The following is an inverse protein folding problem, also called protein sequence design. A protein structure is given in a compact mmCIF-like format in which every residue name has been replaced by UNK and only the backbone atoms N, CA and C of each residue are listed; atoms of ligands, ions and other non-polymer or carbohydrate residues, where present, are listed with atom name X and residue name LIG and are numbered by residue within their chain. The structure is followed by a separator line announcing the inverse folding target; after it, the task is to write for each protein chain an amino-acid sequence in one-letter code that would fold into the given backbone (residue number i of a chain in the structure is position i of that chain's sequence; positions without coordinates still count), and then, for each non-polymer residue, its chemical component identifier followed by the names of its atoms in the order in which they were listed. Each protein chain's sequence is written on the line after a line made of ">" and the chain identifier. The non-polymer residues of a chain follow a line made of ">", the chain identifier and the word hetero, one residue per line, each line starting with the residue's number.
data_IF_410022223607
#
_entry.id   IF_410022223607
#
_cell.length_a   1.000
_cell.length_b   1.000
_cell.length_c   1.000
_cell.angle_alpha   90.00
_cell.angle_beta   90.00
_cell.angle_gamma   90.00
#
_symmetry.space_group_name_H-M   'P 1'
#
loop_
_entity.id
_entity.type
_entity.pdbx_description
1 polymer ?
#
# COMPACT_ATOMS: atom_id res chain seq x y z
N UNK A 1 15.24 1.65 -2.91
CA UNK A 1 15.55 1.33 -1.53
C UNK A 1 15.60 0.19 -1.50
N UNK A 2 14.97 -1.01 -1.35
CA UNK A 2 14.83 -2.02 -1.10
C UNK A 2 16.19 -3.12 -1.00
N UNK A 3 17.67 -2.35 -1.52
CA UNK A 3 19.03 -2.77 -1.56
C UNK A 3 19.61 -2.07 -0.64
N UNK A 4 19.50 -0.64 -0.12
CA UNK A 4 19.97 0.50 -0.04
C UNK A 4 18.97 1.10 1.73
N UNK A 5 18.26 -0.16 2.24
CA UNK A 5 17.87 0.44 3.59
C UNK A 5 18.71 1.55 4.55
N UNK A 6 20.11 1.41 4.69
CA UNK A 6 20.85 2.04 5.53
C UNK A 6 20.69 3.72 5.36
N UNK A 7 20.39 4.00 4.00
CA UNK A 7 20.18 5.36 3.23
C UNK A 7 18.72 5.76 3.64
N UNK A 8 17.91 5.20 4.10
CA UNK A 8 16.47 5.47 4.62
C UNK A 8 16.25 6.81 5.92
N UNK A 9 17.25 7.01 7.18
CA UNK A 9 17.35 7.55 7.79
C UNK A 9 17.78 8.71 7.18
N UNK A 10 19.01 9.48 6.58
CA UNK A 10 19.27 10.10 5.56
C UNK A 10 18.13 10.76 4.82
N UNK A 11 17.75 10.14 4.34
CA UNK A 11 16.36 10.50 3.06
C UNK A 11 15.54 11.07 3.93
N UNK A 12 15.05 10.71 5.19
CA UNK A 12 13.90 11.17 6.01
C UNK A 12 14.56 12.46 6.54
N UNK A 13 15.46 12.26 6.97
CA UNK A 13 15.99 13.77 7.54
C UNK A 13 16.05 14.94 6.62
N UNK A 14 16.42 14.68 5.16
CA UNK A 14 16.71 15.76 4.04
C UNK A 14 15.04 15.69 4.13
N UNK A 15 14.13 15.07 3.53
CA UNK A 15 12.94 15.42 3.48
C UNK A 15 12.28 16.43 4.51
N UNK A 16 12.49 15.78 5.60
CA UNK A 16 12.18 16.78 7.12
C UNK A 16 12.62 17.88 7.11
N UNK A 17 13.54 18.30 6.75
CA UNK A 17 14.08 19.97 6.10
C UNK A 17 13.55 20.49 5.43
N UNK A 18 13.24 19.80 4.08
CA UNK A 18 12.72 20.53 2.28
C UNK A 18 11.48 20.34 2.99
N UNK A 19 10.62 19.88 3.99
CA UNK A 19 9.20 20.47 4.36
C UNK A 19 8.78 21.47 5.24
N UNK A 20 10.02 21.31 5.89
CA UNK A 20 10.27 22.10 7.01
C UNK A 20 9.38 23.60 6.88
N UNK A 21 9.91 24.15 5.79
CA UNK A 21 9.53 25.68 5.26
C UNK A 21 7.97 25.81 4.30
N UNK A 22 7.43 24.53 4.29
CA UNK A 22 6.33 24.19 3.61
C UNK A 22 4.90 24.29 4.01
N UNK A 23 5.31 22.96 5.11
CA UNK A 23 4.23 22.76 6.24
C UNK A 23 3.91 23.92 7.31
N UNK A 24 2.59 24.01 7.76
CA UNK A 24 2.49 24.80 9.24
C UNK A 24 2.77 24.33 9.78
N UNK A 25 3.16 22.62 10.05
CA UNK A 25 3.25 22.39 11.45
C UNK A 25 4.67 21.64 11.41
N UNK A 26 5.24 22.11 12.62
CA UNK A 26 7.17 22.08 12.83
C UNK A 26 7.48 20.69 13.19
N UNK A 27 7.25 19.86 12.13
CA UNK A 27 8.76 18.64 12.67
C UNK A 27 9.78 18.61 12.66
N UNK A 28 9.84 18.28 14.11
CA UNK A 28 11.42 17.85 14.68
C UNK A 28 12.06 16.80 14.67
N UNK A 29 11.51 15.53 14.44
CA UNK A 29 12.24 14.16 14.49
C UNK A 29 11.28 13.10 14.09
N UNK A 30 11.57 12.24 13.64
CA UNK A 30 11.07 11.10 13.79
C UNK A 30 11.40 9.99 14.98
N UNK A 31 10.32 9.29 15.77
CA UNK A 31 10.91 8.36 17.23
C UNK A 31 11.37 7.39 16.27
N UNK A 32 12.36 6.81 17.14
CA UNK A 32 13.14 5.47 16.54
C UNK A 32 12.07 3.85 16.21
N UNK A 33 10.43 4.32 17.01
CA UNK A 33 10.27 2.91 16.43
C UNK A 33 9.30 3.37 15.27
N UNK A 34 9.19 4.53 14.60
CA UNK A 34 8.61 5.33 13.31
C UNK A 34 9.87 4.89 12.35
N UNK A 35 10.68 5.39 12.49
CA UNK A 35 12.06 4.88 11.71
C UNK A 35 12.17 3.55 11.53
N UNK A 36 12.45 2.67 12.67
CA UNK A 36 12.43 1.20 11.76
C UNK A 36 11.38 0.94 11.45
N UNK A 37 10.19 1.21 11.22
CA UNK A 37 9.31 0.99 10.85
C UNK A 37 9.33 1.26 9.01
N UNK A 38 10.00 2.82 9.13
CA UNK A 38 10.49 2.80 7.42
C UNK A 38 11.31 2.15 7.11
N UNK A 39 12.33 1.79 7.65
CA UNK A 39 13.50 0.80 7.82
C UNK A 39 13.21 -0.37 7.40
N UNK A 40 12.08 -1.34 7.48
CA UNK A 40 11.45 -2.20 7.14
C UNK A 40 10.38 -2.30 6.34
N UNK A 41 10.65 -1.29 5.59
CA UNK A 41 9.02 -1.06 4.52
C UNK A 41 10.36 -1.51 3.38
N UNK A 42 9.59 -2.19 2.22
CA UNK A 42 10.38 -2.48 0.96
C UNK A 42 10.34 -1.23 -0.38
N UNK A 43 9.65 -0.53 0.36
CA UNK A 43 9.83 0.81 -0.85
C UNK A 43 9.33 0.81 -2.48
N UNK A 44 8.64 0.11 -2.38
CA UNK A 44 8.13 -0.37 -3.86
C UNK A 44 8.31 0.59 -5.33
N UNK A 45 8.13 2.33 -5.00
CA UNK A 45 7.89 3.07 -5.06
C UNK A 45 9.43 4.25 -4.83
N UNK A 46 10.28 3.17 -4.46
CA UNK A 46 11.37 3.51 -4.09
C UNK A 46 11.73 4.87 -3.47
N UNK A 47 12.58 6.24 -3.81
CA UNK A 47 12.98 7.39 -3.06
C UNK A 47 11.33 7.87 -3.20
N UNK A 48 10.57 8.15 -4.41
CA UNK A 48 9.72 9.11 -4.33
C UNK A 48 8.32 8.60 -3.28
N UNK A 49 8.08 7.29 -3.71
CA UNK A 49 7.34 6.81 -2.20
C UNK A 49 8.07 7.23 -1.01
N UNK A 50 8.87 7.10 -0.55
CA UNK A 50 9.35 7.61 0.96
C UNK A 50 9.22 9.32 0.67
N UNK A 51 9.69 10.03 -0.12
CA UNK A 51 9.02 11.45 -0.45
C UNK A 51 7.93 12.02 0.01
N UNK A 52 6.71 11.40 -0.63
CA UNK A 52 5.08 11.21 -0.52
C UNK A 52 4.93 10.88 0.79
N UNK A 53 5.39 9.62 1.43
CA UNK A 53 4.77 9.39 2.42
C UNK A 53 5.49 10.88 3.84
N UNK A 54 6.93 10.93 3.68
CA UNK A 54 7.17 11.60 4.78
C UNK A 54 6.70 13.39 4.25
N UNK A 55 6.20 13.90 3.16
CA UNK A 55 5.39 14.93 2.97
C UNK A 55 3.93 14.93 3.61
N UNK A 56 3.68 14.10 3.78
CA UNK A 56 1.69 13.61 3.93
C UNK A 56 2.07 13.88 5.04
N UNK A 57 3.02 13.15 5.92
CA UNK A 57 2.92 12.77 7.25
C UNK A 57 3.56 14.07 8.24
N UNK A 58 3.82 15.53 7.02
CA UNK A 58 4.55 16.58 8.15
C UNK A 58 2.74 17.05 8.00
N UNK A 59 1.87 17.09 7.10
CA UNK A 59 0.84 17.76 7.06
C UNK A 59 -0.23 17.08 8.29
N UNK A 60 -0.15 15.62 8.05
CA UNK A 60 -1.52 14.96 9.11
C UNK A 60 -1.17 15.34 10.40
N UNK A 61 -0.14 15.10 11.22
CA UNK A 61 -0.48 14.61 12.43
C UNK A 61 -0.38 16.08 13.27
N UNK A 62 -0.67 16.02 14.73
CA UNK A 62 -0.51 17.14 15.56
C UNK A 62 0.34 17.53 16.70
N UNK A 63 1.47 16.02 16.08
CA UNK A 63 2.53 16.76 17.71
C UNK A 63 4.08 17.23 16.54
N UNK A 64 4.66 17.62 17.58
CA UNK A 64 5.90 17.98 16.62
C UNK A 64 7.56 16.88 16.12
N UNK A 65 6.37 15.54 16.02
CA UNK A 65 7.08 14.12 15.42
C UNK A 65 6.37 13.04 14.75
N UNK A 66 6.71 12.60 13.75
CA UNK A 66 6.07 12.01 12.61
C UNK A 66 5.75 10.47 13.36
N UNK A 67 4.23 10.34 13.96
CA UNK A 67 3.98 8.89 14.84
C UNK A 67 3.98 8.06 13.54
N UNK A 68 3.68 6.83 14.31
CA UNK A 68 3.39 5.52 13.28
C UNK A 68 1.87 5.80 12.96
N UNK A 69 1.22 6.29 13.15
CA UNK A 69 -0.13 6.67 13.30
C UNK A 69 -0.13 7.90 12.27
N UNK A 70 0.70 8.88 11.92
CA UNK A 70 1.05 9.65 10.87
C UNK A 70 1.30 8.73 9.63
N UNK A 71 1.79 7.69 9.38
CA UNK A 71 2.30 7.03 7.87
C UNK A 71 1.00 6.62 7.60
N UNK A 72 0.99 6.08 6.40
CA UNK A 72 0.01 5.41 5.54
C UNK A 72 -0.13 3.86 6.00
N UNK A 73 -1.91 3.34 6.38
CA UNK A 73 -1.75 2.07 6.60
C UNK A 73 -1.32 0.85 5.98
N UNK A 74 -0.36 0.72 4.82
CA UNK A 74 0.35 -0.26 4.32
C UNK A 74 1.22 -0.02 5.27
N UNK A 75 2.23 0.62 5.76
CA UNK A 75 3.47 0.94 6.69
C UNK A 75 2.96 0.76 7.74
N UNK A 76 1.92 1.45 8.44
CA UNK A 76 1.70 1.16 9.65
C UNK A 76 0.96 -0.68 10.30
N UNK A 77 0.84 -1.09 9.31
CA UNK A 77 0.04 -2.81 9.32
C UNK A 77 1.39 -3.65 9.19
N UNK A 78 2.73 -3.10 9.03
CA UNK A 78 3.45 -4.35 8.49
C UNK A 78 4.27 -5.39 9.69
N UNK A 79 3.28 -5.42 10.31
CA UNK A 79 3.51 -7.09 10.89
C UNK A 79 3.20 -7.82 9.87
N UNK A 80 4.42 -8.74 9.21
CA UNK A 80 4.35 -10.17 8.38
C UNK A 80 3.40 -10.13 7.54
N UNK A 81 3.19 -9.09 6.66
CA UNK A 81 2.36 -9.83 4.81
C UNK A 81 3.29 -9.29 4.13
N UNK A 82 4.03 -10.60 3.48
CA UNK A 82 4.35 -10.37 1.88
C UNK A 82 3.27 -10.83 1.72
N UNK A 83 2.35 -9.74 1.05
CA UNK A 83 0.94 -10.14 0.48
C UNK A 83 0.60 -9.35 -0.59
N UNK A 84 -0.13 -9.91 -1.29
CA UNK A 84 -0.04 -8.78 -2.79
C UNK A 84 -0.90 -7.77 -2.47
N UNK A 85 -1.39 -7.60 -1.23
CA UNK A 85 -2.93 -6.37 -0.74
C UNK A 85 -2.26 -4.90 -0.88
N UNK A 86 -1.04 -4.60 -1.57
CA UNK A 86 -0.04 -3.70 -1.45
C UNK A 86 -0.48 -2.74 -3.02
N UNK A 87 -0.62 -3.70 -3.76
CA UNK A 87 -0.50 -3.82 -5.52
C UNK A 87 -1.73 -2.88 -6.02
N UNK A 88 -2.73 -2.61 -5.22
CA UNK A 88 -3.86 -2.21 -5.61
C UNK A 88 -3.91 -0.51 -5.28
N UNK A 89 -3.07 0.09 -4.27
CA UNK A 89 -3.09 1.42 -4.16
C UNK A 89 -1.70 1.99 -4.59
N UNK A 90 -0.97 1.58 -4.73
CA UNK A 90 -0.23 2.39 -5.60
C UNK A 90 -0.42 3.43 -6.55
N UNK A 91 0.13 4.41 -6.42
CA UNK A 91 -0.91 5.59 -7.08
C UNK A 91 -0.05 6.01 -8.20
N UNK A 92 1.11 4.96 -8.79
CA UNK A 92 2.00 5.11 -9.98
C UNK A 92 1.53 3.72 -11.35
N UNK A 93 0.40 3.07 -10.82
CA UNK A 93 -0.10 2.35 -11.99
C UNK A 93 -0.89 2.92 -13.01
N UNK A 94 -0.87 2.81 -14.48
CA UNK A 94 -2.21 3.32 -15.34
C UNK A 94 -3.16 2.66 -14.62
N UNK A 95 -4.35 3.79 -14.63
CA UNK A 95 -5.51 3.29 -14.52
C UNK A 95 -6.10 2.37 -14.53
N UNK A 96 -5.87 2.04 -16.03
CA UNK A 96 -6.27 0.40 -16.24
C UNK A 96 -5.94 -0.96 -15.48
N UNK A 97 -4.49 -0.92 -15.17
CA UNK A 97 -3.98 -1.49 -14.30
C UNK A 97 -4.35 -1.37 -13.08
N UNK A 98 -4.84 -0.37 -12.10
CA UNK A 98 -5.69 -0.53 -11.02
C UNK A 98 -6.95 -1.08 -11.00
N UNK A 99 -7.67 -0.75 -12.27
CA UNK A 99 -8.86 -1.09 -12.08
C UNK A 99 -8.94 -2.84 -11.83
N UNK A 100 -7.80 -3.18 -12.77
CA UNK A 100 -7.74 -4.82 -13.12
C UNK A 100 -7.54 -5.55 -11.70
N UNK A 101 -6.31 -4.52 -11.52
CA UNK A 101 -6.08 -5.14 -9.98
C UNK A 101 -7.26 -5.36 -8.71
N UNK A 102 -8.15 -4.03 -8.61
CA UNK A 102 -9.06 -3.96 -8.13
C UNK A 102 -10.42 -4.86 -8.55
N UNK A 103 -10.53 -5.46 -9.67
CA UNK A 103 -11.20 -6.40 -10.19
C UNK A 103 -10.94 -7.70 -10.00
N UNK A 104 -9.80 -8.26 -10.05
CA UNK A 104 -9.05 -9.53 -9.50
C UNK A 104 -9.05 -9.64 -7.91
N UNK A 105 -9.22 -8.61 -7.43
CA UNK A 105 -9.04 -8.70 -5.90
C UNK A 105 -10.93 -9.86 -5.88
N UNK A 106 -12.01 -8.30 -6.24
CA UNK A 106 -13.48 -8.79 -5.79
C UNK A 106 -13.30 -9.98 -6.04
N UNK A 107 -12.88 -10.47 -7.28
CA UNK A 107 -13.36 -11.94 -7.91
C UNK A 107 -12.44 -12.89 -7.01
N UNK A 108 -11.72 -12.73 -6.40
CA UNK A 108 -10.90 -13.49 -5.25
C UNK A 108 -11.34 -14.15 -4.01
N UNK A 109 -11.68 -12.48 -3.40
CA UNK A 109 -12.56 -12.39 -2.38
C UNK A 109 -13.70 -13.20 -2.36
N UNK A 110 -14.63 -12.91 -3.70
CA UNK A 110 -16.16 -13.77 -3.62
C UNK A 110 -15.69 -14.66 -4.18
N UNK A 111 -15.03 -15.47 -4.58
CA UNK A 111 -14.34 -17.04 -4.72
C UNK A 111 -13.80 -17.82 -3.33
N UNK A 112 -13.04 -16.82 -2.73
CA UNK A 112 -12.70 -17.68 -1.18
C UNK A 112 -13.91 -17.57 -0.36
N UNK A 113 -14.64 -16.66 0.16
CA UNK A 113 -16.39 -16.49 0.83
C UNK A 113 -17.14 -17.57 0.21
N UNK A 114 -17.12 -17.91 -1.23
CA UNK A 114 -17.67 -18.36 -1.43
C UNK A 114 -17.37 -20.49 -1.67
N UNK A 115 -16.25 -20.75 -1.33
CA UNK A 115 -15.28 -22.14 -1.46
C UNK A 115 -15.36 -21.94 -2.79
N UNK A 116 -14.89 -21.78 -3.88
CA UNK A 116 -14.91 -21.16 -4.60
C UNK A 116 -15.78 -21.69 -5.74
N UNK A 117 -17.26 -21.80 -5.32
CA UNK A 117 -18.15 -22.35 -6.07
C UNK A 117 -18.11 -20.75 -7.20
N UNK A 118 -17.95 -20.99 -8.34
CA UNK A 118 -18.17 -19.50 -9.65
C UNK A 118 -19.87 -18.76 -9.30
N UNK A 119 -20.72 -19.78 -9.24
CA UNK A 119 -22.02 -19.14 -9.75
C UNK A 119 -22.83 -18.75 -8.00
N UNK A 120 -22.15 -18.93 -6.75
CA UNK A 120 -22.27 -18.16 -5.92
C UNK A 120 -21.59 -16.81 -5.22
N UNK A 121 -19.98 -17.09 -5.73
CA UNK A 121 -19.29 -16.13 -6.15
C UNK A 121 -20.15 -14.78 -7.24
N UNK A 122 -20.80 -15.11 -8.21
CA UNK A 122 -21.45 -14.43 -9.10
C UNK A 122 -22.62 -13.93 -8.67
N UNK A 123 -23.41 -14.27 -7.97
CA UNK A 123 -24.53 -13.98 -7.26
C UNK A 123 -23.97 -12.98 -6.13
N UNK A 124 -22.96 -13.38 -5.46
CA UNK A 124 -22.53 -12.33 -4.12
C UNK A 124 -21.71 -11.04 -5.20
N UNK A 125 -21.06 -11.08 -6.13
CA UNK A 125 -20.95 -10.11 -6.84
C UNK A 125 -21.85 -9.13 -7.77
N UNK A 126 -23.04 -9.69 -7.57
CA UNK A 126 -24.45 -9.23 -8.57
C UNK A 126 -23.72 -9.37 -10.07
N UNK A 127 -23.59 -10.39 -10.57
CA UNK A 127 -22.89 -10.27 -11.75
C UNK A 127 -23.28 -12.37 -12.37
N UNK A 128 -22.79 -12.45 -13.69
CA UNK A 128 -23.26 -13.96 -13.76
C UNK A 128 -21.52 -14.66 -14.06
N UNK A 129 -22.37 -15.90 -13.95
CA UNK A 129 -21.02 -16.83 -14.06
C UNK A 129 -19.96 -16.97 -14.70
N UNK A 130 -20.22 -16.50 -16.10
CA UNK A 130 -19.72 -16.33 -17.61
C UNK A 130 -18.83 -15.11 -17.64
N UNK A 131 -19.28 -14.05 -16.41
CA UNK A 131 -18.20 -13.04 -16.06
C UNK A 131 -17.30 -13.32 -15.12
N UNK A 132 -17.59 -14.02 -14.44
CA UNK A 132 -16.57 -14.40 -13.53
C UNK A 132 -15.76 -15.62 -14.03
N UNK A 133 -16.26 -16.46 -14.85
CA UNK A 133 -15.06 -17.43 -15.61
C UNK A 133 -14.34 -16.65 -16.13
N UNK A 134 -14.83 -15.51 -17.42
CA UNK A 134 -13.96 -14.63 -18.61
C UNK A 134 -12.66 -14.05 -17.67
N UNK A 135 -13.22 -13.86 -16.51
CA UNK A 135 -11.79 -12.67 -15.62
C UNK A 135 -11.22 -13.48 -14.90
N UNK A 136 -11.88 -14.55 -14.56
CA UNK A 136 -10.42 -15.64 -13.89
C UNK A 136 -9.91 -16.03 -15.08
N UNK A 137 -10.21 -16.51 -16.24
CA UNK A 137 -9.26 -16.63 -17.38
C UNK A 137 -8.14 -15.69 -17.51
N UNK A 138 -8.86 -14.38 -17.47
CA UNK A 138 -8.19 -12.98 -17.63
C UNK A 138 -7.00 -12.92 -16.85
N UNK A 139 -7.52 -12.67 -15.83
CA UNK A 139 -6.47 -12.74 -14.30
C UNK A 139 -5.55 -14.34 -14.24
N UNK A 140 -6.08 -15.46 -14.98
CA UNK A 140 -5.35 -16.31 -14.50
C UNK A 140 -5.49 -16.88 -13.40
N UNK A 141 -6.62 -16.63 -12.47
CA UNK A 141 -7.11 -17.08 -11.26
C UNK A 141 -7.18 -18.37 -11.31
N UNK A 142 -6.82 -19.42 -10.27
CA UNK A 142 -6.64 -20.77 -10.16
C UNK A 142 -6.96 -20.30 -8.65
N UNK A 143 -7.71 -22.09 -8.14
CA UNK A 143 -7.43 -22.32 -6.63
C UNK A 143 -5.69 -22.96 -6.49
N UNK A 144 -5.37 -22.28 -5.31
CA UNK A 144 -3.77 -22.92 -5.02
C UNK A 144 -4.40 -24.50 -4.34
N UNK A 145 -3.98 -25.00 -4.63
CA UNK A 145 -4.21 -26.27 -4.22
C UNK A 145 -2.56 -26.84 -3.15
#
# INVERSE_FOLDING_TARGET
>A
LRERRDDIPLLVEHFLQKFKTESKRKVKFVPQETMDLLMRYDWPGNVRELENVIERATVIGKSEAILIEDLPLGIQKQKVVSGPELEILSEELPFEQRVENFEKKLIIDALEKTNWIQTKAAELLGTSRSIVKYKMNKYNIKKGV
#
